data_IF_381015027389
#
_entry.id   IF_381015027389
#
_cell.length_a   1.000
_cell.length_b   1.000
_cell.length_c   1.000
_cell.angle_alpha   90.00
_cell.angle_beta   90.00
_cell.angle_gamma   90.00
#
_symmetry.space_group_name_H-M   'P 1'
#
loop_
_entity.id
_entity.type
_entity.pdbx_description
1 polymer ?
#
# COMPACT_ATOMS: atom_id res chain seq x y z
N UNK A 1 7.34 48.03 -46.27
CA UNK A 1 9.24 47.17 -45.65
C UNK A 1 9.28 47.10 -44.60
N UNK A 2 9.81 45.55 -44.42
CA UNK A 2 9.87 44.83 -44.56
C UNK A 2 9.82 43.35 -43.63
N UNK A 3 9.64 42.56 -43.18
CA UNK A 3 9.46 41.14 -42.44
C UNK A 3 9.85 41.38 -41.07
N UNK A 4 8.59 40.74 -40.23
CA UNK A 4 8.16 40.02 -39.33
C UNK A 4 7.75 38.66 -39.63
N UNK A 5 8.22 37.17 -39.79
CA UNK A 5 7.38 35.99 -40.46
C UNK A 5 8.58 35.53 -39.70
N UNK A 6 8.51 34.17 -39.20
CA UNK A 6 8.84 32.81 -39.10
C UNK A 6 10.10 33.07 -37.25
N UNK A 7 9.42 33.17 -36.29
CA UNK A 7 10.17 32.64 -34.84
C UNK A 7 8.93 31.91 -34.10
N UNK A 8 8.27 31.17 -34.28
CA UNK A 8 7.22 30.20 -33.72
C UNK A 8 7.33 28.78 -34.34
N UNK A 9 8.34 27.78 -34.25
CA UNK A 9 7.55 26.73 -34.98
C UNK A 9 9.42 26.29 -34.71
N UNK A 10 9.57 24.89 -33.79
CA UNK A 10 10.65 24.46 -33.84
C UNK A 10 10.98 24.02 -32.10
N UNK A 11 10.30 23.93 -31.35
CA UNK A 11 10.43 23.47 -30.37
C UNK A 11 9.33 22.16 -29.80
N UNK A 12 9.27 21.36 -30.43
CA UNK A 12 8.52 19.91 -29.46
C UNK A 12 8.97 18.33 -30.30
N UNK A 13 10.26 18.90 -31.10
CA UNK A 13 10.92 17.82 -31.47
C UNK A 13 12.18 17.94 -30.69
N UNK A 14 12.96 17.56 -30.14
CA UNK A 14 13.92 16.78 -29.06
C UNK A 14 14.43 16.85 -27.69
N UNK A 15 13.09 16.12 -27.18
CA UNK A 15 14.51 14.91 -25.83
C UNK A 15 14.40 13.59 -25.88
N UNK A 16 14.89 13.02 -26.97
CA UNK A 16 15.36 11.21 -26.24
C UNK A 16 16.34 11.45 -25.64
N UNK A 17 16.45 10.39 -24.51
CA UNK A 17 17.56 9.94 -23.94
C UNK A 17 18.27 10.76 -22.54
N UNK A 18 17.20 10.75 -21.44
CA UNK A 18 18.01 10.91 -20.70
C UNK A 18 17.73 9.78 -19.40
N UNK A 19 17.49 8.33 -19.57
CA UNK A 19 17.79 7.36 -18.32
C UNK A 19 18.67 6.24 -18.86
N UNK A 20 20.45 6.77 -18.56
CA UNK A 20 21.54 5.73 -18.81
C UNK A 20 21.30 4.91 -17.62
N UNK A 21 21.54 3.56 -18.19
CA UNK A 21 22.11 2.40 -17.59
C UNK A 21 22.03 1.81 -15.93
N UNK A 22 20.75 1.38 -15.61
CA UNK A 22 20.59 0.39 -14.79
C UNK A 22 19.51 -0.56 -14.89
N UNK A 23 19.98 -1.61 -15.99
CA UNK A 23 19.09 -2.65 -16.19
C UNK A 23 19.95 -3.61 -16.18
N UNK A 24 20.93 -3.60 -15.29
CA UNK A 24 21.58 -5.45 -14.76
C UNK A 24 21.05 -5.70 -13.23
N UNK A 25 20.75 -7.20 -13.48
CA UNK A 25 20.85 -8.12 -12.94
C UNK A 25 19.70 -8.26 -10.93
N UNK A 26 18.83 -9.09 -11.71
CA UNK A 26 18.34 -9.69 -10.62
C UNK A 26 17.28 -9.00 -9.64
N UNK A 27 16.22 -9.01 -10.21
CA UNK A 27 14.63 -10.17 -9.10
C UNK A 27 15.14 -11.39 -8.33
N UNK A 28 16.01 -11.19 -7.56
CA UNK A 28 15.88 -12.09 -6.41
C UNK A 28 14.94 -11.54 -5.49
N UNK A 29 13.77 -12.27 -5.56
CA UNK A 29 12.78 -11.88 -4.34
C UNK A 29 13.75 -11.49 -3.16
N UNK A 30 13.89 -10.83 -2.18
CA UNK A 30 14.42 -10.36 -1.05
C UNK A 30 14.42 -11.36 -0.26
N UNK A 31 15.64 -11.32 0.17
CA UNK A 31 15.89 -11.85 1.84
C UNK A 31 15.50 -11.28 2.88
N UNK A 32 14.28 -11.64 2.57
CA UNK A 32 13.32 -11.21 4.04
C UNK A 32 13.61 -11.47 5.25
N UNK A 33 14.57 -12.47 5.71
CA UNK A 33 14.73 -13.23 6.62
C UNK A 33 15.60 -11.45 7.76
N UNK A 34 16.71 -10.89 6.13
CA UNK A 34 17.31 -9.57 6.85
C UNK A 34 16.56 -8.72 7.26
N UNK A 35 15.09 -8.27 6.69
CA UNK A 35 14.27 -7.15 6.83
C UNK A 35 13.18 -7.84 8.24
N UNK A 36 13.20 -8.88 8.21
CA UNK A 36 12.49 -9.52 10.00
C UNK A 36 12.89 -9.24 10.76
N UNK A 37 13.81 -8.23 11.45
CA UNK A 37 14.55 -7.92 13.02
C UNK A 37 12.96 -7.41 13.50
N UNK A 38 12.51 -8.82 13.89
CA UNK A 38 11.51 -8.71 14.98
C UNK A 38 12.00 -7.92 16.31
N UNK A 39 13.09 -7.17 16.45
CA UNK A 39 13.87 -6.25 17.72
C UNK A 39 12.94 -4.75 17.19
N UNK A 40 12.92 -4.80 16.00
CA UNK A 40 13.23 -3.38 15.60
C UNK A 40 11.69 -2.18 15.97
N UNK A 41 10.57 -2.33 17.05
CA UNK A 41 9.95 -2.12 17.48
C UNK A 41 10.64 -1.38 18.44
N UNK A 42 9.86 -0.11 18.39
CA UNK A 42 10.55 0.87 19.65
C UNK A 42 9.63 0.27 21.02
N UNK A 43 10.48 -0.49 21.98
CA UNK A 43 9.51 -0.98 22.98
C UNK A 43 9.39 0.10 24.16
N UNK A 44 8.86 0.26 24.92
CA UNK A 44 8.39 0.60 26.55
C UNK A 44 8.22 -0.13 27.37
N UNK A 45 8.77 -1.71 27.27
CA UNK A 45 8.17 -2.81 28.52
C UNK A 45 9.13 -2.43 29.21
N UNK A 46 10.31 -1.95 29.45
CA UNK A 46 10.88 -2.01 30.63
C UNK A 46 10.50 -0.79 31.70
N UNK A 47 10.20 0.06 31.34
CA UNK A 47 9.77 1.39 31.85
C UNK A 47 8.03 0.84 32.56
N UNK A 48 7.21 0.07 31.80
CA UNK A 48 5.98 -0.70 32.11
C UNK A 48 6.20 -1.12 33.38
N UNK A 49 7.22 -1.90 33.21
CA UNK A 49 7.93 -3.33 34.10
C UNK A 49 7.93 -2.24 35.29
N UNK A 50 8.73 -1.33 35.84
CA UNK A 50 9.03 -0.14 37.02
C UNK A 50 8.47 0.27 37.14
N UNK A 51 6.79 0.52 36.10
CA UNK A 51 5.68 0.82 36.72
C UNK A 51 4.52 -0.30 37.23
N UNK A 52 4.90 -1.26 37.41
CA UNK A 52 3.97 -2.10 37.37
C UNK A 52 2.64 -2.21 38.63
N UNK A 53 3.52 -1.17 39.53
CA UNK A 53 2.82 -1.55 41.03
C UNK A 53 2.16 -0.12 40.46
N UNK A 54 2.36 0.82 40.09
CA UNK A 54 1.72 2.30 40.13
C UNK A 54 0.73 1.31 38.48
N UNK A 55 0.60 0.96 37.78
CA UNK A 55 -0.55 -0.09 36.53
C UNK A 55 -1.75 -0.63 37.53
N UNK A 56 -1.28 -1.45 38.13
CA UNK A 56 -1.77 -1.81 39.33
C UNK A 56 -2.67 -1.25 40.29
N UNK A 57 -2.40 -0.82 40.82
CA UNK A 57 -2.62 0.53 41.91
C UNK A 57 -4.42 0.41 41.78
N UNK A 58 -4.78 0.90 42.57
CA UNK A 58 -6.28 1.35 42.91
C UNK A 58 -6.32 2.65 42.02
N UNK A 59 -8.05 2.96 41.25
CA UNK A 59 -7.98 3.96 40.62
C UNK A 59 -7.72 5.55 41.28
N UNK A 60 -7.97 5.29 42.46
CA UNK A 60 -7.40 6.77 42.96
C UNK A 60 -6.18 7.00 43.32
N UNK A 61 -4.85 6.41 43.24
CA UNK A 61 -3.72 6.40 43.35
C UNK A 61 -3.19 6.65 41.62
N UNK A 62 -3.75 5.90 40.53
CA UNK A 62 -3.05 6.17 39.72
C UNK A 62 -3.95 7.16 38.77
N UNK A 63 -4.92 7.86 39.18
CA UNK A 63 -5.03 8.95 38.78
C UNK A 63 -4.82 10.20 38.78
N UNK A 64 -4.40 9.97 39.91
CA UNK A 64 -3.09 11.34 40.85
C UNK A 64 -1.66 11.21 40.50
N UNK A 65 -1.07 10.10 39.39
CA UNK A 65 -0.21 10.10 39.14
C UNK A 65 0.50 11.10 38.30
N UNK A 66 1.80 11.49 38.28
CA UNK A 66 2.10 13.06 37.75
C UNK A 66 2.72 12.01 36.20
N UNK A 67 2.60 13.01 35.12
CA UNK A 67 3.35 12.81 34.24
C UNK A 67 4.85 13.29 34.67
N UNK A 68 5.52 12.11 33.55
CA UNK A 68 7.06 12.05 34.03
C UNK A 68 7.74 11.18 32.84
N UNK A 69 9.02 11.85 32.19
CA UNK A 69 9.47 11.22 31.47
C UNK A 69 10.54 10.91 31.90
N UNK A 70 10.93 9.43 31.04
CA UNK A 70 11.71 8.36 31.24
C UNK A 70 12.37 7.90 30.20
N UNK A 71 14.56 7.94 30.21
CA UNK A 71 15.10 7.58 29.69
C UNK A 71 15.21 5.87 29.94
N UNK A 72 14.65 5.18 28.59
CA UNK A 72 15.56 3.53 28.73
C UNK A 72 16.72 3.16 29.40
N UNK A 73 16.89 2.42 29.80
CA UNK A 73 18.61 1.62 29.77
C UNK A 73 19.59 1.10 28.87
N UNK A 74 18.29 0.36 28.46
CA UNK A 74 19.06 -0.61 27.28
C UNK A 74 18.64 -0.01 25.41
N UNK A 75 18.08 0.68 25.35
CA UNK A 75 17.90 1.68 24.22
C UNK A 75 18.27 3.58 24.01
N UNK A 76 18.69 3.46 25.31
CA UNK A 76 18.38 4.96 25.54
C UNK A 76 17.06 5.85 25.11
N UNK A 77 16.31 5.17 24.94
CA UNK A 77 14.56 5.48 24.22
C UNK A 77 13.70 6.42 25.19
N UNK A 78 13.32 7.57 24.60
CA UNK A 78 12.83 7.94 25.97
C UNK A 78 11.39 8.00 25.91
N UNK A 79 10.68 8.12 26.97
CA UNK A 79 9.19 7.24 27.43
C UNK A 79 8.53 8.54 28.09
N UNK A 80 7.71 9.06 27.52
CA UNK A 80 6.71 9.89 28.35
C UNK A 80 5.66 8.74 28.97
N UNK A 81 5.24 8.73 30.14
CA UNK A 81 4.48 8.28 31.03
C UNK A 81 3.15 9.59 31.31
N UNK A 82 1.51 9.46 31.07
CA UNK A 82 0.69 10.22 31.83
C UNK A 82 -0.64 9.27 31.82
N UNK A 83 -1.23 9.99 32.76
CA UNK A 83 -3.00 9.57 32.50
C UNK A 83 -3.50 10.52 31.90
N UNK A 84 -4.53 10.21 31.15
CA UNK A 84 -5.60 10.89 30.93
C UNK A 84 -6.88 10.32 31.10
N UNK A 85 -7.74 11.26 31.21
CA UNK A 85 -9.45 10.44 31.56
C UNK A 85 -10.55 10.91 30.53
N UNK A 86 -11.28 9.97 30.23
CA UNK A 86 -12.15 10.87 28.84
C UNK A 86 -13.43 9.81 28.85
N UNK A 87 -14.33 10.11 29.02
CA UNK A 87 -15.45 9.37 29.06
C UNK A 87 -15.81 8.38 30.63
N UNK A 88 -16.65 7.35 30.54
CA UNK A 88 -16.22 6.45 31.83
C UNK A 88 -14.74 5.59 31.64
N UNK A 89 -13.82 6.63 31.06
CA UNK A 89 -12.53 5.96 30.92
C UNK A 89 -11.68 6.50 31.50
N UNK A 90 -10.38 6.18 32.09
CA UNK A 90 -9.06 6.68 31.94
C UNK A 90 -8.06 5.59 31.65
N UNK A 91 -7.16 6.18 31.12
CA UNK A 91 -6.06 5.85 29.51
C UNK A 91 -4.58 6.11 30.49
N UNK A 92 -3.93 5.06 30.73
CA UNK A 92 -2.30 5.14 31.05
C UNK A 92 -1.46 5.00 30.03
N UNK A 93 -0.87 5.94 29.32
CA UNK A 93 -0.20 6.08 27.99
C UNK A 93 0.94 6.42 27.93
N UNK A 94 1.83 5.23 27.46
CA UNK A 94 2.97 4.83 27.09
C UNK A 94 3.36 5.55 25.89
N UNK A 95 4.27 6.57 25.69
CA UNK A 95 4.74 7.18 24.35
C UNK A 95 5.78 7.23 24.10
N UNK A 96 6.76 6.83 23.42
CA UNK A 96 7.79 6.67 22.80
C UNK A 96 7.98 8.46 22.07
N UNK A 97 9.08 9.02 22.67
CA UNK A 97 10.02 10.52 21.69
C UNK A 97 10.24 9.68 20.27
N UNK A 98 9.41 10.57 19.40
CA UNK A 98 9.86 10.41 17.99
C UNK A 98 10.34 12.31 17.51
N UNK A 99 11.10 12.92 16.96
CA UNK A 99 11.21 13.76 16.52
C UNK A 99 11.73 14.86 17.17
N UNK A 100 11.99 14.31 19.03
CA UNK A 100 11.85 15.24 20.04
C UNK A 100 10.18 15.75 20.50
N UNK A 101 9.56 14.85 19.89
CA UNK A 101 8.07 14.85 19.99
C UNK A 101 7.56 13.74 20.65
N UNK A 102 5.96 13.36 21.75
CA UNK A 102 5.96 12.38 21.80
C UNK A 102 4.64 12.10 21.68
N UNK A 103 3.95 11.58 20.15
CA UNK A 103 3.12 11.55 19.12
C UNK A 103 2.04 10.20 19.87
N UNK A 104 0.66 10.60 20.23
CA UNK A 104 -0.15 9.00 20.47
C UNK A 104 0.24 8.16 19.39
N UNK A 105 -0.70 8.34 18.23
CA UNK A 105 -0.04 7.50 16.84
C UNK A 105 1.11 7.18 16.70
N UNK A 106 2.70 6.97 17.60
CA UNK A 106 3.94 6.19 17.48
C UNK A 106 3.84 5.34 17.80
N UNK A 107 4.77 4.57 16.83
CA UNK A 107 5.41 3.18 16.59
C UNK A 107 6.06 2.81 18.28
N UNK A 108 5.36 2.00 18.43
CA UNK A 108 6.03 1.10 20.08
C UNK A 108 4.96 1.63 21.26
N UNK A 109 4.19 2.57 20.52
CA UNK A 109 3.26 3.16 22.24
C UNK A 109 2.04 2.33 22.35
N UNK A 110 2.13 2.48 23.42
CA UNK A 110 1.51 1.19 24.66
C UNK A 110 0.40 2.23 25.68
N UNK A 111 -1.32 1.94 25.19
CA UNK A 111 -2.11 2.73 25.83
C UNK A 111 -2.86 1.54 26.65
N UNK A 112 -3.11 1.74 28.08
CA UNK A 112 -3.93 0.92 28.74
C UNK A 112 -4.98 1.51 29.22
N UNK A 113 -6.57 0.92 28.56
CA UNK A 113 -7.56 1.64 29.30
C UNK A 113 -7.91 0.96 30.83
N UNK A 114 -8.68 1.68 31.13
CA UNK A 114 -9.19 0.90 32.29
C UNK A 114 -10.54 2.01 32.94
N UNK A 115 -11.36 1.07 33.38
CA UNK A 115 -12.81 1.79 33.87
C UNK A 115 -12.53 2.55 34.97
N UNK A 116 -13.82 3.70 34.79
CA UNK A 116 -14.04 4.90 35.82
C UNK A 116 -14.22 4.82 37.20
N UNK A 117 -15.30 3.59 37.06
CA UNK A 117 -15.70 3.00 37.91
C UNK A 117 -15.52 2.13 38.97
N UNK A 118 -15.28 0.99 38.43
CA UNK A 118 -14.14 0.04 39.41
C UNK A 118 -12.84 -0.27 39.02
N UNK A 119 -12.25 0.26 38.70
CA UNK A 119 -10.39 0.37 38.25
C UNK A 119 -10.36 -0.24 37.33
N UNK A 120 -11.38 -1.34 36.57
CA UNK A 120 -11.28 -2.86 36.00
C UNK A 120 -10.36 -2.20 34.98
N UNK A 121 -9.53 -3.32 34.15
CA UNK A 121 -8.80 -3.24 32.48
C UNK A 121 -9.70 -3.82 31.90
N UNK A 122 -10.05 -2.88 30.47
CA UNK A 122 -10.78 -2.56 29.40
C UNK A 122 -10.26 -3.18 28.18
N UNK A 123 -9.06 -3.09 28.15
CA UNK A 123 -8.42 -2.93 26.83
C UNK A 123 -6.29 -2.47 27.00
N UNK A 124 -5.75 -3.08 26.46
CA UNK A 124 -4.28 -2.76 25.50
C UNK A 124 -4.59 -1.85 24.32
N UNK A 125 -4.31 -1.18 24.32
CA UNK A 125 -3.76 -0.41 22.12
C UNK A 125 -2.61 -0.59 22.20
N UNK A 126 -1.87 -1.13 21.15
CA UNK A 126 -0.42 -1.22 20.71
C UNK A 126 -0.36 -0.28 19.50
N UNK A 127 0.31 0.48 19.32
CA UNK A 127 0.76 0.56 17.65
C UNK A 127 1.75 0.27 17.10
N UNK A 128 2.18 -0.31 16.37
CA UNK A 128 3.06 -1.30 15.42
C UNK A 128 3.35 -0.53 14.71
N UNK A 129 3.02 0.32 13.75
CA UNK A 129 3.64 1.22 13.09
C UNK A 129 3.16 3.27 13.37
N UNK A 130 3.64 3.84 12.99
CA UNK A 130 3.88 5.45 12.67
C UNK A 130 2.46 5.78 12.09
N UNK A 131 1.68 5.05 12.18
CA UNK A 131 0.11 5.37 11.60
C UNK A 131 -0.79 4.94 12.71
N UNK A 132 -2.38 6.20 12.43
CA UNK A 132 -3.05 6.05 13.65
C UNK A 132 -4.04 5.15 13.19
N UNK A 133 -3.97 4.46 12.10
CA UNK A 133 -4.72 3.45 11.35
C UNK A 133 -3.87 2.02 11.74
N UNK A 134 -2.77 1.84 12.36
CA UNK A 134 -2.22 0.87 11.83
C UNK A 134 -1.72 0.23 13.93
N UNK A 135 -2.61 -0.55 14.11
CA UNK A 135 -2.27 -1.03 15.12
C UNK A 135 -3.05 -2.34 16.32
N UNK A 136 -2.63 -3.08 16.93
CA UNK A 136 -3.72 -3.85 17.82
C UNK A 136 -4.36 -3.37 19.30
N UNK A 137 -5.47 -3.86 19.65
CA UNK A 137 -6.08 -4.09 20.23
C UNK A 137 -6.33 -5.46 21.33
N UNK A 138 -6.01 -5.13 22.69
CA UNK A 138 -6.35 -6.66 23.08
C UNK A 138 -7.28 -6.68 24.30
N UNK A 139 -8.09 -7.37 24.21
CA UNK A 139 -9.62 -7.25 25.48
C UNK A 139 -9.25 -8.48 26.44
N UNK A 140 -9.85 -8.40 27.80
CA UNK A 140 -10.11 -9.40 28.33
C UNK A 140 -11.17 -10.42 28.11
N UNK A 141 -10.92 -12.12 27.90
CA UNK A 141 -11.59 -12.99 27.68
C UNK A 141 -11.80 -14.19 28.88
N UNK A 142 -12.00 -13.58 29.82
CA UNK A 142 -12.04 -15.00 31.04
C UNK A 142 -10.14 -15.16 30.93
N UNK A 143 -9.83 -16.90 31.67
CA UNK A 143 -8.54 -16.43 31.70
C UNK A 143 -7.76 -16.18 30.60
N UNK A 144 -7.96 -15.89 29.45
CA UNK A 144 -7.51 -15.31 27.74
C UNK A 144 -8.03 -14.32 27.83
N UNK A 145 -7.06 -13.74 26.12
CA UNK A 145 -7.15 -12.20 25.66
C UNK A 145 -8.22 -12.64 24.57
N UNK A 146 -8.24 -11.16 24.29
CA UNK A 146 -8.89 -11.51 22.31
C UNK A 146 -7.96 -10.51 21.93
N UNK A 147 -7.64 -10.67 20.58
CA UNK A 147 -6.58 -9.43 19.95
C UNK A 147 -7.46 -9.54 18.71
N UNK A 148 -7.48 -7.69 18.47
CA UNK A 148 -7.97 -7.09 17.05
C UNK A 148 -6.66 -6.60 16.93
N UNK A 149 -6.55 -6.78 15.00
CA UNK A 149 -5.84 -6.13 14.47
C UNK A 149 -5.78 -5.40 13.19
N UNK A 150 -5.20 -4.04 13.50
CA UNK A 150 -5.62 -3.13 12.22
C UNK A 150 -4.66 -2.67 11.62
N UNK A 151 -4.69 -2.58 9.70
CA UNK A 151 -3.36 -2.40 9.33
C UNK A 151 -4.10 -0.74 8.63
N UNK A 152 -3.18 0.12 8.50
CA UNK A 152 -4.02 1.67 7.81
C UNK A 152 -5.35 1.47 7.58
N UNK A 153 -6.37 1.47 9.20
CA UNK A 153 -7.38 1.96 9.48
C UNK A 153 -8.35 0.39 8.96
N UNK A 154 -7.75 -0.48 8.26
CA UNK A 154 -8.42 -1.81 8.11
C UNK A 154 -8.27 -2.89 8.50
N UNK A 155 -9.45 -3.64 9.58
CA UNK A 155 -9.60 -4.90 10.54
C UNK A 155 -8.87 -5.87 9.92
N UNK A 156 -7.45 -5.92 9.62
CA UNK A 156 -6.69 -7.74 9.11
C UNK A 156 -7.29 -8.81 9.65
N UNK A 157 -6.82 -8.87 11.16
CA UNK A 157 -7.40 -10.16 12.37
C UNK A 157 -8.52 -9.83 13.03
N UNK A 158 -9.78 -10.44 13.41
CA UNK A 158 -10.76 -9.78 14.58
C UNK A 158 -10.39 -11.05 15.25
N UNK A 159 -10.47 -10.95 16.87
CA UNK A 159 -10.88 -11.67 18.05
C UNK A 159 -9.94 -12.81 17.70
N UNK A 160 -8.48 -12.67 17.62
CA UNK A 160 -7.45 -13.62 17.84
C UNK A 160 -7.31 -13.95 19.38
N UNK A 161 -7.34 -14.90 19.65
CA UNK A 161 -7.15 -15.59 20.97
C UNK A 161 -5.48 -15.82 21.64
N UNK A 162 -5.23 -15.01 22.56
CA UNK A 162 -4.30 -14.72 23.04
C UNK A 162 -4.23 -16.51 24.11
N UNK A 163 -3.26 -16.73 24.30
CA UNK A 163 -2.98 -17.99 25.77
C UNK A 163 -2.96 -17.16 27.03
N UNK A 164 -3.37 -15.67 27.22
CA UNK A 164 -2.58 -15.20 28.60
C UNK A 164 -3.56 -14.38 28.87
N UNK A 165 -4.22 -14.18 30.28
CA UNK A 165 -5.12 -13.33 30.29
C UNK A 165 -4.59 -11.84 30.49
N UNK A 166 -5.39 -10.67 30.40
CA UNK A 166 -4.97 -9.30 29.72
C UNK A 166 -4.00 -8.79 30.73
N UNK A 167 -3.97 -8.90 32.07
CA UNK A 167 -2.83 -8.22 32.82
C UNK A 167 -1.46 -8.69 33.28
N UNK A 168 -0.96 -10.10 31.78
CA UNK A 168 -0.39 -10.67 31.68
C UNK A 168 0.44 -9.72 30.47
N UNK A 169 -0.35 -8.92 30.07
CA UNK A 169 0.01 -8.30 29.30
C UNK A 169 0.63 -6.94 29.49
N UNK A 170 -0.30 -6.34 30.36
CA UNK A 170 -0.09 -5.17 31.09
C UNK A 170 1.48 -4.70 30.46
N UNK A 171 2.63 -5.65 31.37
CA UNK A 171 3.77 -5.23 30.88
C UNK A 171 5.00 -6.05 30.02
N UNK A 172 4.40 -6.74 29.40
CA UNK A 172 4.80 -7.45 28.23
C UNK A 172 4.94 -7.06 27.03
N UNK A 173 6.94 -7.61 26.36
CA UNK A 173 7.24 -6.48 25.22
C UNK A 173 6.33 -7.54 24.36
N UNK A 174 6.35 -6.61 23.14
CA UNK A 174 5.64 -6.61 22.06
C UNK A 174 6.25 -7.52 21.23
N UNK A 175 7.44 -7.96 21.36
CA UNK A 175 8.04 -9.06 20.68
C UNK A 175 7.69 -10.59 21.10
N UNK A 176 6.67 -10.27 22.82
CA UNK A 176 6.34 -11.20 23.09
C UNK A 176 5.43 -11.66 22.30
N UNK A 177 4.37 -10.36 22.70
CA UNK A 177 2.98 -10.75 21.80
C UNK A 177 3.15 -11.16 20.31
N UNK A 178 3.93 -10.59 19.50
CA UNK A 178 4.46 -11.44 18.76
C UNK A 178 4.76 -12.58 18.28
N UNK A 179 5.57 -13.43 19.22
CA UNK A 179 5.63 -14.50 19.50
C UNK A 179 4.62 -15.13 19.61
N UNK A 180 3.50 -14.82 20.50
CA UNK A 180 2.12 -15.43 21.26
C UNK A 180 1.46 -16.06 20.33
N UNK A 181 1.33 -14.94 19.10
CA UNK A 181 0.38 -14.61 18.01
C UNK A 181 0.60 -15.34 16.47
N UNK A 182 1.92 -15.69 16.73
CA UNK A 182 2.40 -15.77 15.28
C UNK A 182 2.33 -17.08 14.49
N UNK A 183 1.58 -18.02 15.84
CA UNK A 183 0.91 -19.02 14.46
C UNK A 183 -0.43 -19.13 13.39
N UNK A 184 -0.77 -17.53 14.10
CA UNK A 184 -2.10 -17.11 13.27
C UNK A 184 -2.28 -15.75 12.79
N UNK A 185 -1.12 -14.79 13.27
CA UNK A 185 -1.00 -13.44 12.41
C UNK A 185 0.37 -13.79 11.15
N UNK A 186 -0.15 -13.06 10.43
CA UNK A 186 1.37 -12.54 9.58
C UNK A 186 2.21 -12.08 9.46
N UNK A 187 2.90 -11.59 10.97
CA UNK A 187 3.32 -10.50 11.83
C UNK A 187 4.50 -9.94 10.33
N UNK A 188 5.12 -11.03 9.44
CA UNK A 188 6.09 -10.73 8.18
C UNK A 188 5.55 -9.89 7.77
N UNK A 189 4.42 -9.68 7.38
CA UNK A 189 3.30 -8.90 6.16
C UNK A 189 2.93 -7.58 7.12
N UNK A 190 2.72 -7.71 8.63
CA UNK A 190 2.26 -6.33 9.27
C UNK A 190 3.15 -5.63 9.38
N UNK A 191 4.33 -6.22 9.60
CA UNK A 191 5.49 -5.08 9.93
C UNK A 191 6.27 -5.04 9.06
N UNK A 192 6.18 -5.40 7.43
CA UNK A 192 6.84 -4.60 6.41
C UNK A 192 6.79 -3.13 6.39
N UNK A 193 8.39 -2.85 6.00
CA UNK A 193 8.22 -1.38 6.00
C UNK A 193 8.12 -1.10 4.34
N UNK A 194 7.88 -1.61 3.56
CA UNK A 194 8.48 -1.69 1.77
C UNK A 194 10.14 -1.80 1.85
N UNK A 195 10.00 -1.52 1.00
CA UNK A 195 11.84 -1.27 0.56
C UNK A 195 11.93 0.22 0.29
N UNK A 196 12.42 0.68 0.88
CA UNK A 196 12.61 2.16 0.91
C UNK A 196 13.04 3.09 -0.51
N UNK A 197 14.26 1.99 -0.99
CA UNK A 197 14.55 2.23 -2.36
C UNK A 197 13.56 2.16 -3.30
N UNK A 198 12.91 1.03 -3.18
CA UNK A 198 11.44 0.81 -4.64
C UNK A 198 10.49 1.43 -4.14
N UNK A 199 10.49 1.89 -2.86
CA UNK A 199 8.94 3.04 -2.69
C UNK A 199 9.60 4.31 -3.11
N UNK A 200 10.53 4.62 -2.96
CA UNK A 200 11.23 6.11 -3.33
C UNK A 200 11.18 6.15 -4.68
N UNK A 201 11.67 5.32 -6.02
CA UNK A 201 12.08 4.98 -6.81
C UNK A 201 10.01 5.21 -7.21
N UNK A 202 8.89 4.49 -6.73
CA UNK A 202 7.62 4.59 -7.16
C UNK A 202 7.39 6.10 -7.05
N UNK A 203 7.87 6.75 -5.91
CA UNK A 203 7.34 8.13 -5.41
C UNK A 203 8.04 9.37 -6.61
N UNK A 204 9.08 8.44 -6.85
CA UNK A 204 9.44 9.69 -7.94
C UNK A 204 9.09 9.50 -9.38
N UNK A 205 8.67 8.37 -9.50
CA UNK A 205 7.61 8.19 -11.17
C UNK A 205 6.02 8.86 -10.82
N UNK A 206 5.74 8.53 -10.07
CA UNK A 206 4.32 9.58 -9.50
C UNK A 206 4.85 10.73 -9.58
N UNK A 207 5.40 11.61 -9.02
CA UNK A 207 5.31 12.40 -9.09
C UNK A 207 6.18 13.59 -10.27
N UNK A 208 6.99 12.69 -11.36
CA UNK A 208 7.05 12.76 -12.88
C UNK A 208 5.35 12.66 -13.75
N UNK A 209 4.83 12.08 -13.19
CA UNK A 209 3.33 11.61 -13.73
C UNK A 209 2.39 12.73 -13.16
N UNK A 210 2.44 13.28 -12.42
CA UNK A 210 1.25 13.83 -11.62
C UNK A 210 1.59 15.85 -12.01
N UNK A 211 3.21 15.66 -12.41
CA UNK A 211 3.58 16.95 -12.63
C UNK A 211 3.39 16.92 -14.71
N UNK A 212 3.02 16.42 -14.75
CA UNK A 212 2.92 15.98 -16.37
C UNK A 212 1.22 15.74 -16.65
N UNK A 213 -0.18 15.19 -15.77
CA UNK A 213 -0.96 15.36 -15.52
C UNK A 213 -1.75 16.68 -16.09
N UNK A 214 -1.68 17.64 -15.82
CA UNK A 214 -2.26 19.25 -16.24
C UNK A 214 -1.76 19.28 -17.37
N UNK A 215 -1.07 19.07 -18.60
CA UNK A 215 -0.62 18.80 -19.98
C UNK A 215 -1.46 17.87 -20.81
N UNK A 216 -2.11 16.98 -20.32
CA UNK A 216 -2.77 15.77 -20.59
C UNK A 216 -4.48 16.15 -20.87
N UNK A 217 -5.23 16.28 -22.14
CA UNK A 217 -6.17 16.52 -22.63
C UNK A 217 -7.22 15.04 -22.56
N UNK A 218 -8.12 15.31 -21.82
CA UNK A 218 -9.18 14.07 -21.98
C UNK A 218 -9.73 13.94 -23.54
N UNK A 219 -9.73 12.71 -23.92
CA UNK A 219 -10.26 13.06 -25.13
C UNK A 219 -11.06 11.52 -25.45
N UNK A 220 -12.29 11.62 -25.28
CA UNK A 220 -13.33 9.56 -25.39
C UNK A 220 -12.76 8.89 -26.64
N UNK A 221 -12.51 8.09 -26.33
CA UNK A 221 -12.01 7.02 -27.02
C UNK A 221 -10.46 7.16 -27.37
N UNK A 222 -9.07 8.73 -27.16
CA UNK A 222 -8.38 8.73 -26.95
C UNK A 222 -7.30 7.95 -26.65
N UNK A 223 -6.09 7.45 -27.42
CA UNK A 223 -4.70 6.65 -26.72
C UNK A 223 -3.39 7.05 -28.23
N UNK A 224 -2.29 6.85 -27.93
CA UNK A 224 -1.32 6.98 -28.84
C UNK A 224 -1.00 5.42 -29.45
N UNK A 225 -0.45 5.58 -31.02
CA UNK A 225 -0.70 4.12 -31.69
C UNK A 225 1.07 4.03 -31.33
N UNK A 226 1.12 2.53 -32.20
CA UNK A 226 2.76 2.40 -31.77
C UNK A 226 4.13 3.29 -32.48
N UNK A 227 3.96 4.75 -33.17
CA UNK A 227 4.28 4.93 -33.46
C UNK A 227 4.55 6.75 -32.57
N UNK A 228 3.68 6.50 -31.77
CA UNK A 228 3.14 7.62 -31.29
C UNK A 228 2.17 9.06 -31.20
N UNK A 229 1.84 8.39 -32.54
CA UNK A 229 0.44 9.76 -32.83
C UNK A 229 -0.91 9.38 -32.03
N UNK A 230 -1.43 10.37 -31.80
CA UNK A 230 -2.65 10.19 -31.14
C UNK A 230 -3.49 9.84 -31.93
N UNK A 231 -4.50 8.77 -31.80
CA UNK A 231 -5.10 8.05 -32.29
C UNK A 231 -6.55 8.15 -31.55
N UNK A 232 -7.56 7.63 -32.30
CA UNK A 232 -8.61 6.48 -31.33
C UNK A 232 -8.75 5.22 -31.28
N UNK A 233 -8.87 4.91 -30.04
CA UNK A 233 -8.49 3.60 -29.86
C UNK A 233 -9.12 2.30 -30.88
N UNK A 234 -11.01 2.81 -31.35
CA UNK A 234 -12.21 1.85 -32.02
C UNK A 234 -11.40 1.91 -33.79
N UNK A 235 -10.75 2.84 -33.84
CA UNK A 235 -10.24 2.51 -35.53
C UNK A 235 -9.22 3.42 -35.75
N UNK A 236 -8.03 3.68 -35.27
CA UNK A 236 -6.45 4.34 -35.57
C UNK A 236 -6.99 5.45 -35.98
N UNK A 237 -8.19 6.42 -36.55
CA UNK A 237 -8.05 7.54 -36.77
C UNK A 237 -7.66 8.44 -36.36
N UNK A 238 -6.61 9.52 -36.43
CA UNK A 238 -5.90 10.49 -35.41
C UNK A 238 -6.81 11.97 -35.12
N UNK A 239 -6.67 11.83 -34.35
CA UNK A 239 -7.58 13.19 -32.95
C UNK A 239 -7.10 14.09 -33.86
N UNK A 240 -7.79 14.63 -34.56
CA UNK A 240 -8.46 16.24 -35.39
C UNK A 240 -8.80 17.66 -33.63
N UNK A 241 -9.14 16.85 -33.37
CA UNK A 241 -10.45 17.66 -31.96
C UNK A 241 -10.00 17.90 -31.10
N UNK A 242 -8.55 17.49 -30.79
CA UNK A 242 -7.52 17.85 -29.56
C UNK A 242 -6.56 18.05 -29.85
N UNK A 243 -5.85 19.30 -29.44
CA UNK A 243 -5.52 20.44 -29.52
C UNK A 243 -3.93 19.58 -29.02
N UNK A 244 -3.85 18.95 -28.16
CA UNK A 244 -2.50 18.48 -27.78
C UNK A 244 -2.36 16.66 -27.47
N UNK A 245 -3.50 16.39 -28.19
CA UNK A 245 -3.89 14.91 -27.91
C UNK A 245 -4.31 14.41 -26.76
N UNK A 246 -5.28 13.85 -26.50
CA UNK A 246 -6.07 13.21 -25.41
C UNK A 246 -6.32 12.18 -25.35
N UNK A 247 -6.38 11.66 -23.68
CA UNK A 247 -6.42 10.22 -23.12
C UNK A 247 -7.91 9.71 -22.84
N UNK A 248 -8.30 8.89 -23.12
CA UNK A 248 -9.44 8.45 -22.09
C UNK A 248 -8.62 7.22 -21.02
N UNK A 249 -9.28 6.74 -20.20
CA UNK A 249 -8.88 5.78 -19.36
C UNK A 249 -7.95 4.70 -19.62
N UNK A 250 -8.31 4.00 -20.72
CA UNK A 250 -7.35 2.59 -21.53
C UNK A 250 -6.06 3.33 -21.96
N UNK A 251 -6.34 4.34 -22.86
CA UNK A 251 -5.46 5.08 -23.09
C UNK A 251 -4.21 5.54 -22.57
N UNK A 252 -5.02 6.10 -21.38
CA UNK A 252 -4.02 6.74 -20.31
C UNK A 252 -3.38 5.71 -19.26
N UNK A 253 -4.04 4.86 -19.34
CA UNK A 253 -3.03 3.45 -18.86
C UNK A 253 -1.70 2.81 -20.04
N UNK A 254 -2.46 2.98 -21.17
CA UNK A 254 -1.29 2.10 -22.00
C UNK A 254 -0.41 3.30 -22.09
N UNK A 255 -0.46 4.72 -22.03
CA UNK A 255 0.52 6.09 -22.21
C UNK A 255 1.49 6.02 -20.97
N UNK A 256 1.04 5.54 -19.90
CA UNK A 256 1.89 4.87 -18.77
C UNK A 256 2.78 4.05 -18.94
N UNK A 257 1.88 2.64 -19.44
CA UNK A 257 2.73 1.23 -19.59
C UNK A 257 3.97 1.75 -20.90
N UNK A 258 2.94 2.57 -21.84
CA UNK A 258 4.64 2.69 -22.78
C UNK A 258 5.89 3.31 -22.08
N UNK A 259 5.60 4.07 -21.05
CA UNK A 259 6.50 4.63 -20.50
C UNK A 259 8.06 3.56 -20.13
N UNK A 260 7.32 2.53 -19.55
CA UNK A 260 8.08 1.37 -19.19
C UNK A 260 8.38 0.37 -20.54
N UNK A 261 7.50 0.60 -21.66
CA UNK A 261 7.75 -1.01 -22.70
C UNK A 261 8.54 -0.15 -23.69
N UNK A 262 8.64 1.49 -23.95
CA UNK A 262 9.42 1.78 -25.34
C UNK A 262 11.06 1.60 -25.06
N UNK A 263 11.71 2.06 -23.37
CA UNK A 263 12.47 2.08 -23.30
C UNK A 263 13.26 0.52 -23.57
N UNK A 264 12.53 -0.67 -23.33
CA UNK A 264 12.87 -1.93 -23.84
C UNK A 264 12.82 -2.44 -25.22
N UNK A 265 11.59 -1.63 -26.02
CA UNK A 265 11.46 -2.49 -27.14
C UNK A 265 11.81 -1.58 -28.75
N UNK A 266 12.18 -0.06 -28.47
CA UNK A 266 12.24 0.91 -29.04
C UNK A 266 10.99 1.36 -30.12
N UNK A 267 9.68 0.84 -29.38
CA UNK A 267 8.80 1.17 -30.11
C UNK A 267 7.14 1.32 -29.45
N UNK A 268 6.15 2.06 -29.30
CA UNK A 268 5.41 2.00 -28.45
C UNK A 268 4.34 0.77 -28.65
N UNK A 269 3.05 0.25 -27.70
CA UNK A 269 2.46 -0.87 -27.78
C UNK A 269 1.47 -0.33 -28.85
N UNK A 270 1.24 -1.85 -30.06
CA UNK A 270 0.10 -1.39 -30.77
C UNK A 270 -1.19 -1.60 -30.40
N UNK A 271 -2.13 -0.41 -30.88
CA UNK A 271 -3.44 -0.93 -30.06
C UNK A 271 -3.90 -2.01 -30.75
N UNK A 272 -4.07 -2.61 -31.80
CA UNK A 272 -5.02 -3.95 -31.97
C UNK A 272 -4.23 -4.98 -31.39
N UNK A 273 -2.97 -5.15 -30.93
CA UNK A 273 -2.96 -6.15 -29.76
C UNK A 273 -3.04 -6.45 -28.38
N UNK A 274 -3.84 -4.88 -28.28
CA UNK A 274 -4.37 -4.61 -26.96
C UNK A 274 -5.88 -4.85 -26.88
N UNK A 275 -6.44 -4.98 -28.28
CA UNK A 275 -7.71 -5.07 -28.46
C UNK A 275 -8.14 -6.99 -28.36
N UNK A 276 -6.88 -7.73 -28.61
CA UNK A 276 -7.54 -8.82 -28.14
C UNK A 276 -8.22 -9.31 -27.35
N UNK A 277 -9.20 -9.96 -27.55
CA UNK A 277 -10.41 -10.49 -26.26
C UNK A 277 -9.74 -11.94 -25.84
N UNK A 278 -9.96 -12.04 -24.57
CA UNK A 278 -9.79 -13.49 -23.93
C UNK A 278 -10.60 -14.23 -23.32
N UNK A 279 -11.42 -14.95 -24.50
CA UNK A 279 -13.01 -15.38 -24.29
C UNK A 279 -12.94 -16.44 -23.63
N UNK A 280 -11.80 -17.27 -23.72
CA UNK A 280 -11.71 -18.71 -22.84
C UNK A 280 -11.25 -18.54 -21.30
N UNK A 281 -11.06 -17.75 -21.23
CA UNK A 281 -10.77 -17.12 -19.82
C UNK A 281 -11.00 -16.36 -19.12
N UNK A 282 -12.65 -15.30 -19.25
CA UNK A 282 -13.22 -14.84 -18.90
C UNK A 282 -14.63 -14.68 -18.95
N UNK A 283 -15.64 -14.68 -18.55
CA UNK A 283 -16.99 -14.78 -18.55
C UNK A 283 -17.36 -15.45 -18.33
N UNK A 284 -18.94 -15.55 -18.97
CA UNK A 284 -19.79 -16.84 -18.80
C UNK A 284 -20.56 -16.76 -20.06
N UNK A 285 -22.01 -17.92 -19.62
CA UNK A 285 -23.19 -18.02 -20.94
C UNK A 285 -23.86 -16.99 -21.07
N UNK A 286 -23.84 -15.82 -19.78
CA UNK A 286 -24.73 -14.44 -19.99
C UNK A 286 -24.18 -13.34 -20.11
N UNK A 287 -22.86 -13.24 -20.60
CA UNK A 287 -21.63 -12.57 -21.19
C UNK A 287 -21.53 -12.49 -22.69
N UNK A 288 -21.78 -13.83 -22.98
CA UNK A 288 -21.48 -14.15 -24.43
C UNK A 288 -22.07 -13.47 -25.61
N UNK A 289 -23.32 -13.24 -25.11
CA UNK A 289 -24.12 -12.36 -26.16
C UNK A 289 -23.71 -10.70 -26.72
N UNK A 290 -23.26 -10.62 -25.28
CA UNK A 290 -23.17 -9.16 -25.34
C UNK A 290 -21.55 -8.58 -25.95
N UNK A 291 -20.51 -9.55 -26.16
CA UNK A 291 -19.26 -9.62 -26.30
C UNK A 291 -18.79 -8.47 -27.22
N UNK A 292 -19.72 -8.35 -28.07
CA UNK A 292 -19.82 -7.82 -29.86
C UNK A 292 -20.61 -6.44 -29.59
N UNK A 293 -21.47 -6.57 -28.72
CA UNK A 293 -22.33 -4.84 -29.03
C UNK A 293 -21.50 -4.29 -27.76
N UNK A 294 -21.37 -4.48 -26.63
CA UNK A 294 -20.85 -3.63 -25.02
C UNK A 294 -19.22 -4.02 -24.79
N UNK A 295 -18.90 -5.34 -25.34
CA UNK A 295 -17.73 -5.67 -24.51
C UNK A 295 -17.30 -5.51 -23.17
N UNK A 296 -18.18 -5.79 -22.34
CA UNK A 296 -18.33 -5.89 -20.84
C UNK A 296 -16.95 -6.09 -20.47
N UNK A 297 -15.82 -6.48 -20.85
CA UNK A 297 -14.77 -7.01 -20.34
C UNK A 297 -13.63 -6.36 -20.86
N UNK A 298 -13.92 -5.26 -21.92
CA UNK A 298 -12.51 -4.50 -22.79
C UNK A 298 -11.54 -3.51 -21.60
N UNK A 299 -12.13 -3.63 -20.52
CA UNK A 299 -10.96 -3.37 -19.71
C UNK A 299 -9.93 -4.18 -19.21
N UNK A 300 -10.99 -5.43 -18.66
CA UNK A 300 -9.96 -6.39 -18.38
C UNK A 300 -9.18 -6.73 -18.99
N UNK A 301 -9.07 -7.31 -20.43
CA UNK A 301 -8.41 -7.88 -21.83
C UNK A 301 -7.52 -6.45 -21.49
N UNK A 302 -7.73 -5.35 -22.27
CA UNK A 302 -7.03 -4.86 -22.08
C UNK A 302 -5.69 -4.18 -20.80
N UNK A 303 -5.92 -3.80 -19.93
CA UNK A 303 -4.98 -4.39 -18.77
C UNK A 303 -4.41 -5.61 -18.61
N UNK A 304 -4.97 -6.73 -19.09
CA UNK A 304 -4.44 -8.45 -18.99
C UNK A 304 -3.25 -7.85 -20.59
N UNK A 305 -3.43 -7.17 -21.60
CA UNK A 305 -2.38 -7.08 -22.55
C UNK A 305 -1.57 -6.37 -22.46
N UNK A 306 -1.89 -4.94 -21.65
CA UNK A 306 -0.86 -4.00 -21.39
C UNK A 306 0.40 -4.89 -20.43
N UNK A 307 -0.39 -5.59 -19.31
CA UNK A 307 0.75 -6.19 -18.58
C UNK A 307 1.46 -7.63 -19.16
N UNK A 308 1.10 -8.83 -19.82
CA UNK A 308 1.65 -9.52 -21.20
C UNK A 308 2.80 -8.92 -22.04
N UNK A 309 2.36 -8.06 -22.42
CA UNK A 309 3.30 -7.44 -23.53
C UNK A 309 4.42 -6.97 -22.46
N UNK A 310 4.29 -6.17 -21.79
CA UNK A 310 5.52 -5.27 -20.45
C UNK A 310 6.45 -6.58 -20.05
N UNK A 311 5.37 -7.51 -19.49
CA UNK A 311 5.93 -8.67 -19.11
C UNK A 311 7.42 -9.39 -19.95
N UNK A 312 6.54 -9.84 -21.44
CA UNK A 312 7.11 -10.07 -22.61
C UNK A 312 8.44 -9.63 -23.13
N UNK A 313 8.14 -8.24 -23.36
CA UNK A 313 9.69 -7.70 -23.48
C UNK A 313 10.62 -7.40 -22.29
N UNK A 314 10.28 -7.37 -21.04
CA UNK A 314 11.14 -7.43 -19.65
C UNK A 314 11.81 -8.82 -19.81
N UNK A 315 11.70 -10.00 -20.19
CA UNK A 315 12.34 -11.35 -20.60
C UNK A 315 13.19 -11.38 -21.16
N UNK A 316 12.87 -10.62 -22.65
CA UNK A 316 13.64 -10.43 -24.02
C UNK A 316 13.03 -11.86 -24.39
N UNK A 317 12.15 -12.77 -24.07
CA UNK A 317 11.51 -13.89 -25.08
C UNK A 317 11.19 -13.32 -26.22
N UNK A 318 11.06 -13.93 -27.01
CA UNK A 318 10.94 -13.55 -28.39
C UNK A 318 9.64 -13.93 -28.46
N UNK A 319 8.59 -13.42 -29.23
CA UNK A 319 7.11 -13.73 -29.05
C UNK A 319 6.62 -14.88 -29.42
N UNK A 320 7.43 -15.60 -29.99
CA UNK A 320 6.99 -17.07 -30.47
C UNK A 320 7.44 -18.30 -29.64
N UNK A 321 7.91 -18.06 -28.14
CA UNK A 321 8.26 -18.86 -27.72
C UNK A 321 7.40 -19.22 -26.73
N UNK A 322 6.59 -18.96 -26.26
CA UNK A 322 5.67 -19.61 -25.95
C UNK A 322 4.41 -18.42 -25.08
N UNK A 323 3.23 -18.30 -25.53
CA UNK A 323 2.37 -17.37 -25.33
C UNK A 323 2.15 -17.06 -23.93
N UNK A 324 2.44 -16.10 -22.91
CA UNK A 324 2.05 -15.64 -21.78
C UNK A 324 0.91 -16.20 -21.27
N UNK A 325 0.66 -16.50 -20.35
CA UNK A 325 -0.70 -17.35 -19.96
C UNK A 325 -1.70 -15.92 -19.36
N UNK A 326 -2.79 -15.00 -20.20
CA UNK A 326 -3.19 -13.80 -20.24
C UNK A 326 -3.44 -13.76 -18.58
N UNK A 327 -3.66 -15.01 -17.90
CA UNK A 327 -3.99 -14.73 -16.14
C UNK A 327 -2.80 -14.73 -16.02
N UNK A 328 -1.77 -15.27 -16.04
CA UNK A 328 -0.72 -15.34 -15.38
C UNK A 328 -0.32 -13.52 -14.57
N UNK A 329 -0.83 -12.73 -14.89
CA UNK A 329 -0.17 -11.53 -15.00
C UNK A 329 -1.92 -10.80 -14.21
N UNK A 330 -2.59 -11.55 -13.95
CA UNK A 330 -3.80 -11.57 -12.62
C UNK A 330 -3.29 -11.39 -11.52
N UNK A 331 -3.62 -10.03 -10.70
CA UNK A 331 -3.36 -9.35 -9.15
C UNK A 331 -4.52 -10.41 -8.15
N UNK A 332 -4.14 -11.77 -8.48
CA UNK A 332 -5.53 -12.72 -7.52
C UNK A 332 -5.34 -12.76 -6.14
N UNK A 333 -4.20 -12.92 -5.84
CA UNK A 333 -3.62 -12.79 -4.00
C UNK A 333 -3.30 -11.61 -3.44
N UNK A 334 -3.72 -10.72 -3.28
CA UNK A 334 -3.09 -9.86 -2.32
C UNK A 334 -3.86 -9.97 -0.75
N UNK A 335 -2.97 -10.15 0.21
CA UNK A 335 -3.26 -10.70 1.24
C UNK A 335 -4.20 -9.81 2.03
N UNK A 336 -5.50 -10.09 2.94
CA UNK A 336 -6.30 -9.77 3.37
C UNK A 336 -7.80 -9.01 2.40
N UNK A 337 -7.13 -8.82 1.05
CA UNK A 337 -8.50 -8.72 -0.08
C UNK A 337 -9.00 -9.79 -0.55
N UNK A 338 -10.35 -9.63 -0.45
CA UNK A 338 -11.33 -10.67 -1.64
C UNK A 338 -10.92 -10.17 -2.90
N UNK A 339 -10.63 -11.52 -4.03
CA UNK A 339 -10.48 -10.88 -5.45
C UNK A 339 -11.89 -11.95 -6.02
N UNK A 340 -12.62 -10.76 -6.73
CA UNK A 340 -13.67 -11.52 -7.20
C UNK A 340 -13.61 -11.46 -9.21
N UNK A 341 -13.57 -12.92 -9.56
CA UNK A 341 -13.17 -13.25 -11.02
C UNK A 341 -13.67 -12.50 -12.12
N UNK A 342 -13.31 -11.88 -12.89
CA UNK A 342 -13.21 -11.05 -13.96
C UNK A 342 -13.71 -9.80 -13.58
N UNK A 343 -13.97 -9.77 -12.25
CA UNK A 343 -14.04 -8.23 -11.95
C UNK A 343 -13.09 -7.26 -11.13
N UNK A 344 -11.79 -8.22 -9.98
CA UNK A 344 -11.12 -7.67 -9.65
C UNK A 344 -11.42 -7.10 -8.14
N UNK A 345 -10.50 -6.44 -7.33
CA UNK A 345 -11.19 -6.12 -5.71
C UNK A 345 -12.26 -4.81 -6.08
N UNK A 346 -12.86 -5.23 -5.29
CA UNK A 346 -14.17 -3.80 -4.87
C UNK A 346 -13.61 -2.37 -4.39
N UNK A 347 -13.89 -1.77 -5.60
CA UNK A 347 -13.62 -0.27 -5.44
C UNK A 347 -13.40 0.48 -3.79
N UNK A 348 -14.75 0.22 -3.10
CA UNK A 348 -14.74 0.08 -1.55
C UNK A 348 -14.01 -0.57 -0.73
N UNK A 349 -13.23 -1.51 -1.28
CA UNK A 349 -11.54 -1.63 -0.69
C UNK A 349 -10.49 -0.74 -0.86
N UNK A 350 -10.34 -0.33 -1.91
CA UNK A 350 -9.37 0.51 -2.04
C UNK A 350 -9.37 2.14 -1.75
N UNK A 351 -9.12 2.14 -0.30
CA UNK A 351 -8.82 3.58 0.21
C UNK A 351 -8.07 4.81 -0.91
N UNK A 352 -8.87 5.56 -1.36
CA UNK A 352 -7.92 6.52 -2.43
C UNK A 352 -7.72 7.72 -1.41
#
# INVERSE_FOLDING_TARGET
MTRHFLFNTVILFLIPAVCPLWAENSYSAPDLSSFFDIHTVEENYEYRQRLKSLITAPKEEVLKAPSRIFTQGLTAQRVKFRVETRGNSFYLLFLNEKNRVFPIAGRGNYIIKRGLEMGEFKQIKIFYRNDPGSFIRIFPAGERSEMDVFLFGKSVYNKTILPLPLENFLTLSFSRVIALSGSVLKWPLLLWRGDRELDRRIEDIISLLRARLPFLEDTDDGAQDSEGSFVLIKNGVKQEDAVNGGFNCSGFTKWITDGFYYPLTGSYLDIERLKVKHLDFRGNRWSLPYEEERDPYFGLDWSRNLAVNLITAQSGAKEQQSPVDPESADLRRVDFFSYIEDVGYPVADLET
#
